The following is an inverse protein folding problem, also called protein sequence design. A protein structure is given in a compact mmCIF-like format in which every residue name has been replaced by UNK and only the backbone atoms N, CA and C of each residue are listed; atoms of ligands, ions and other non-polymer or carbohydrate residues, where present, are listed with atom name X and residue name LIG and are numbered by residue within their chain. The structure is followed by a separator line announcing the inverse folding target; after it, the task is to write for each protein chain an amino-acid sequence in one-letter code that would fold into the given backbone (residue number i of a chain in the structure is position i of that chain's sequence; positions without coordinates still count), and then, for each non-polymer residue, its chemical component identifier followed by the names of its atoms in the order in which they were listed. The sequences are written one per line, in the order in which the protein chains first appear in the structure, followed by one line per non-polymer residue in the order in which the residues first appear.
data_IF_850518282367
#
_entry.id   IF_850518282367
#
_cell.length_a   1.000
_cell.length_b   1.000
_cell.length_c   1.000
_cell.angle_alpha   90.00
_cell.angle_beta   90.00
_cell.angle_gamma   90.00
#
_symmetry.space_group_name_H-M   'P 1'
#
loop_
_entity.id
_entity.type
_entity.pdbx_description
1 polymer ?
#
# COMPACT_ATOMS: atom_id res chain seq x y z
N UNK A 1 7.37 2.11 20.17
CA UNK A 1 7.86 3.94 20.23
C UNK A 1 7.62 4.14 21.88
N UNK A 2 8.62 4.60 22.16
CA UNK A 2 8.35 5.62 24.11
C UNK A 2 8.33 6.95 24.07
N UNK A 3 7.57 7.70 24.29
CA UNK A 3 7.87 9.14 25.02
C UNK A 3 8.75 9.48 26.47
N UNK A 4 9.40 10.56 26.36
CA UNK A 4 9.96 10.88 27.41
C UNK A 4 8.80 11.28 28.35
N UNK A 5 9.25 10.91 29.88
CA UNK A 5 8.17 11.21 30.70
C UNK A 5 8.36 12.69 31.19
N UNK A 6 9.57 13.09 31.10
CA UNK A 6 10.29 14.65 31.33
C UNK A 6 9.09 15.85 30.44
N UNK A 7 9.35 15.91 29.09
CA UNK A 7 9.26 16.52 27.77
C UNK A 7 8.28 15.78 26.83
N UNK A 8 7.45 14.69 26.99
CA UNK A 8 6.60 14.07 25.78
C UNK A 8 7.20 14.21 24.63
N UNK A 9 8.47 14.06 24.25
CA UNK A 9 9.51 13.78 23.13
C UNK A 9 9.31 12.38 23.12
N UNK A 10 9.12 11.97 21.56
CA UNK A 10 9.50 10.46 20.94
C UNK A 10 11.12 10.63 21.57
N UNK A 11 11.37 9.10 22.25
CA UNK A 11 12.92 8.85 22.17
C UNK A 11 13.09 7.78 21.13
N UNK A 12 14.31 8.11 21.11
CA UNK A 12 15.33 7.48 20.11
C UNK A 12 16.17 6.12 20.42
N UNK A 13 16.30 4.93 19.81
CA UNK A 13 16.84 4.09 20.54
C UNK A 13 18.58 4.37 20.21
N UNK A 14 19.73 4.44 21.16
CA UNK A 14 20.99 4.58 20.96
C UNK A 14 21.52 3.35 21.98
N UNK A 15 22.50 2.51 21.06
CA UNK A 15 23.49 1.44 21.71
C UNK A 15 24.39 2.53 22.87
N UNK A 16 24.66 2.00 24.07
CA UNK A 16 25.69 2.40 24.49
C UNK A 16 26.07 1.25 25.55
N UNK A 17 27.63 0.92 25.71
CA UNK A 17 28.34 0.19 25.81
C UNK A 17 27.28 -0.88 25.80
N UNK A 18 27.03 -1.56 24.63
CA UNK A 18 26.75 -3.14 23.85
C UNK A 18 25.13 -3.20 24.47
N UNK A 19 24.26 -1.98 25.33
CA UNK A 19 22.87 -2.39 25.51
C UNK A 19 22.07 -1.12 25.06
N UNK A 20 21.08 -1.63 24.86
CA UNK A 20 20.01 -0.44 23.95
C UNK A 20 18.94 0.13 25.22
N UNK A 21 19.85 1.48 24.69
CA UNK A 21 19.35 2.26 25.55
C UNK A 21 18.14 3.48 24.74
N UNK A 22 17.07 4.17 25.63
CA UNK A 22 16.36 5.12 25.01
C UNK A 22 16.32 6.51 25.37
N UNK A 23 17.23 7.37 24.50
CA UNK A 23 17.61 8.73 24.54
C UNK A 23 17.03 10.10 24.02
N UNK A 24 16.27 10.69 24.99
CA UNK A 24 15.60 11.77 24.17
C UNK A 24 16.42 12.86 23.71
N UNK A 25 15.97 13.79 22.75
CA UNK A 25 17.01 14.33 22.15
C UNK A 25 16.51 15.48 23.02
N UNK A 26 15.48 16.18 23.31
CA UNK A 26 14.81 17.21 23.49
C UNK A 26 15.74 18.07 24.84
N UNK A 27 15.30 16.38 25.83
CA UNK A 27 15.94 16.71 27.18
C UNK A 27 16.88 15.95 27.83
N UNK A 28 17.25 14.99 27.10
CA UNK A 28 18.53 14.19 27.28
C UNK A 28 18.38 13.21 28.01
N UNK A 29 17.20 12.77 28.73
CA UNK A 29 16.44 12.02 29.38
C UNK A 29 17.15 9.95 28.84
N UNK A 30 17.89 9.24 29.62
CA UNK A 30 18.45 8.27 29.28
C UNK A 30 17.39 7.00 30.32
N UNK A 31 17.05 6.09 29.33
CA UNK A 31 16.15 4.98 29.84
C UNK A 31 17.10 3.63 29.39
N UNK A 32 17.35 2.79 29.43
CA UNK A 32 17.45 1.19 29.73
C UNK A 32 16.12 0.94 28.98
N UNK A 33 16.67 0.22 27.41
CA UNK A 33 15.08 -0.71 26.74
C UNK A 33 15.53 -2.13 27.72
N UNK A 34 14.02 -2.34 28.18
CA UNK A 34 13.77 -3.19 28.73
C UNK A 34 13.82 -4.84 27.44
N UNK A 35 14.46 -5.68 27.61
CA UNK A 35 15.07 -6.32 26.39
C UNK A 35 14.30 -7.11 25.45
N UNK A 36 12.30 -7.03 25.46
CA UNK A 36 11.62 -7.24 24.50
C UNK A 36 11.31 -7.13 23.49
N UNK A 37 11.12 -5.33 23.40
CA UNK A 37 10.69 -4.76 22.36
C UNK A 37 11.80 -3.46 21.79
N UNK A 38 12.60 -3.19 20.66
CA UNK A 38 12.24 -3.01 19.66
C UNK A 38 12.55 -2.74 18.59
N UNK A 39 12.77 -3.70 17.51
CA UNK A 39 12.92 -3.72 16.73
C UNK A 39 12.01 -2.96 15.70
N UNK A 40 12.14 -1.69 14.98
CA UNK A 40 11.22 -1.05 14.17
C UNK A 40 11.42 -1.19 12.94
N UNK A 41 11.54 -2.77 12.76
CA UNK A 41 11.25 -3.45 11.38
C UNK A 41 9.96 -2.06 10.31
N UNK A 42 10.13 -1.89 9.86
CA UNK A 42 8.78 -1.45 9.22
C UNK A 42 9.31 -2.65 8.11
N UNK A 43 8.76 -3.96 8.10
CA UNK A 43 7.78 -5.00 7.46
C UNK A 43 6.17 -4.85 7.22
N UNK A 44 6.24 -3.19 6.59
CA UNK A 44 5.21 -2.50 5.84
C UNK A 44 4.79 -4.59 5.36
N UNK A 45 4.12 -5.10 6.29
CA UNK A 45 3.23 -6.16 5.91
C UNK A 45 1.95 -5.40 4.33
N UNK A 46 2.90 -5.73 3.28
CA UNK A 46 1.93 -5.20 1.46
C UNK A 46 0.66 -6.34 2.47
N UNK A 47 0.07 -6.19 2.82
CA UNK A 47 -1.39 -6.90 3.11
C UNK A 47 -1.66 -7.35 1.02
N UNK A 48 -1.90 -8.70 1.05
CA UNK A 48 -2.31 -8.89 -0.17
C UNK A 48 -3.07 -8.29 -0.74
N UNK A 49 -3.97 -7.53 -0.19
CA UNK A 49 -5.28 -6.33 -0.67
C UNK A 49 -4.54 -5.53 -1.82
N UNK A 50 -2.96 -5.45 -1.62
CA UNK A 50 -2.44 -4.19 -2.34
C UNK A 50 -1.69 -4.65 -3.43
N UNK A 51 -1.66 -6.06 -3.76
CA UNK A 51 -1.83 -6.74 -5.15
C UNK A 51 -3.07 -6.99 -5.96
N UNK A 52 -4.18 -7.29 -5.47
CA UNK A 52 -5.64 -7.55 -5.87
C UNK A 52 -6.32 -6.37 -5.90
N UNK A 53 -6.16 -5.29 -6.70
CA UNK A 53 -7.16 -4.30 -7.31
C UNK A 53 -7.68 -5.35 -8.48
N UNK A 54 -7.85 -6.55 -8.34
CA UNK A 54 -8.51 -7.32 -9.27
C UNK A 54 -9.82 -7.76 -8.62
N UNK A 55 -10.63 -6.94 -9.31
CA UNK A 55 -12.13 -7.49 -8.53
C UNK A 55 -12.36 -8.95 -8.32
N UNK A 56 -12.42 -9.35 -7.38
CA UNK A 56 -13.22 -10.61 -7.03
C UNK A 56 -14.36 -10.05 -6.25
N UNK A 57 -15.50 -10.24 -7.13
CA UNK A 57 -16.66 -10.16 -6.25
C UNK A 57 -17.91 -9.17 -6.86
N UNK A 58 -18.48 -9.28 -7.41
CA UNK A 58 -19.98 -8.67 -7.95
C UNK A 58 -20.14 -7.45 -8.52
N UNK A 59 -19.03 -6.21 -7.47
CA UNK A 59 -19.85 -5.37 -8.53
C UNK A 59 -18.74 -4.44 -9.27
N UNK A 60 -19.30 -3.99 -9.87
CA UNK A 60 -18.96 -2.96 -10.96
C UNK A 60 -18.47 -1.48 -10.34
N UNK A 61 -17.00 -1.10 -10.48
CA UNK A 61 -16.97 0.25 -10.05
C UNK A 61 -18.23 1.30 -10.69
N UNK A 62 -18.88 1.96 -10.14
CA UNK A 62 -19.72 2.90 -10.24
C UNK A 62 -19.57 3.74 -11.60
N UNK A 63 -17.93 3.65 -12.08
CA UNK A 63 -17.61 4.58 -13.15
C UNK A 63 -17.43 3.66 -14.39
N UNK A 64 -17.57 2.20 -14.19
CA UNK A 64 -17.25 1.36 -15.30
C UNK A 64 -18.20 1.88 -16.51
N UNK A 65 -17.59 1.64 -17.85
CA UNK A 65 -18.44 2.25 -19.15
C UNK A 65 -18.37 1.09 -20.00
N UNK A 66 -19.36 0.62 -20.86
CA UNK A 66 -18.94 -0.17 -22.18
C UNK A 66 -18.14 0.67 -22.80
N UNK A 67 -17.03 0.00 -23.77
CA UNK A 67 -16.53 0.03 -25.12
C UNK A 67 -16.25 -0.79 -26.22
N UNK A 68 -16.16 -0.30 -26.81
CA UNK A 68 -16.10 -1.51 -28.20
C UNK A 68 -14.80 -1.11 -28.74
N UNK A 69 -14.15 -2.04 -29.42
CA UNK A 69 -12.74 -1.80 -30.04
C UNK A 69 -11.14 -2.04 -29.21
N UNK A 70 -11.86 -2.88 -28.01
CA UNK A 70 -11.05 -3.20 -26.83
C UNK A 70 -10.71 -5.10 -27.32
N UNK A 71 -10.13 -6.01 -27.80
CA UNK A 71 -9.82 -7.20 -28.09
C UNK A 71 -9.78 -7.76 -26.41
N UNK A 72 -10.18 -8.80 -25.66
CA UNK A 72 -9.85 -9.83 -24.71
C UNK A 72 -8.48 -10.18 -25.27
N UNK A 73 -7.85 -10.39 -24.26
CA UNK A 73 -6.84 -11.28 -24.38
C UNK A 73 -7.03 -12.90 -24.31
N UNK A 74 -7.77 -12.85 -23.96
CA UNK A 74 -8.56 -14.23 -23.42
C UNK A 74 -9.39 -15.03 -24.50
N UNK A 75 -10.54 -14.31 -25.00
CA UNK A 75 -11.56 -14.69 -25.89
C UNK A 75 -11.98 -14.11 -26.73
N UNK A 76 -11.11 -13.12 -27.25
CA UNK A 76 -10.97 -12.12 -28.20
C UNK A 76 -12.11 -11.45 -28.42
N UNK A 77 -13.44 -11.26 -27.34
CA UNK A 77 -14.28 -10.62 -27.71
C UNK A 77 -14.24 -9.10 -27.74
N UNK A 78 -14.68 -8.24 -28.55
CA UNK A 78 -14.32 -6.94 -29.05
C UNK A 78 -15.01 -5.96 -27.82
N UNK A 79 -15.81 -6.66 -26.88
CA UNK A 79 -16.91 -5.24 -25.84
C UNK A 79 -15.90 -5.44 -24.40
N UNK A 80 -15.79 -4.49 -23.55
CA UNK A 80 -15.16 -4.52 -22.84
C UNK A 80 -15.72 -3.62 -21.75
N UNK A 81 -15.94 -3.52 -20.71
CA UNK A 81 -15.88 -2.44 -19.81
C UNK A 81 -15.20 -1.69 -19.21
N UNK A 82 -15.06 -0.62 -19.26
CA UNK A 82 -13.29 -0.10 -19.13
C UNK A 82 -13.74 1.39 -17.58
N UNK A 83 -13.04 1.63 -16.67
CA UNK A 83 -12.04 2.13 -15.70
C UNK A 83 -11.15 2.68 -15.33
N UNK A 84 -11.05 4.11 -14.72
CA UNK A 84 -9.95 4.17 -14.62
C UNK A 84 -9.28 4.73 -12.95
N UNK A 85 -8.09 4.30 -12.08
CA UNK A 85 -8.11 4.32 -11.18
C UNK A 85 -6.66 4.45 -11.38
N UNK A 86 -6.66 5.72 -9.80
CA UNK A 86 -5.51 6.41 -9.79
C UNK A 86 -4.78 5.32 -8.55
N UNK A 87 -3.60 4.65 -9.17
CA UNK A 87 -3.09 3.45 -8.30
C UNK A 87 -1.44 4.06 -7.86
N UNK A 88 -1.32 4.93 -8.48
CA UNK A 88 0.25 5.43 -8.45
C UNK A 88 0.32 6.87 -7.72
N UNK A 89 1.72 7.81 -7.71
CA UNK A 89 1.71 8.82 -7.13
C UNK A 89 0.97 9.97 -7.89
N UNK A 90 0.37 10.76 -7.87
CA UNK A 90 -0.06 11.89 -8.48
C UNK A 90 0.84 12.53 -9.67
N UNK A 91 2.02 12.70 -10.19
CA UNK A 91 2.69 12.88 -11.01
C UNK A 91 2.59 12.09 -11.74
N UNK A 92 2.03 10.56 -11.70
CA UNK A 92 2.23 9.28 -12.71
C UNK A 92 0.78 9.72 -13.73
N UNK A 93 -0.02 9.18 -14.78
CA UNK A 93 -0.63 8.62 -15.58
C UNK A 93 -1.43 7.64 -14.70
N UNK A 94 -2.83 7.63 -14.71
CA UNK A 94 -3.94 6.66 -14.21
C UNK A 94 -3.80 5.42 -14.81
N UNK A 95 -3.78 4.38 -14.33
CA UNK A 95 -4.20 3.29 -14.69
C UNK A 95 -5.25 2.29 -15.46
N UNK A 96 -5.62 2.82 -16.75
CA UNK A 96 -7.25 1.60 -17.28
C UNK A 96 -7.17 0.07 -16.61
N UNK A 97 -8.15 0.37 -16.36
CA UNK A 97 -8.94 -0.93 -16.75
C UNK A 97 -9.94 -1.86 -16.83
N UNK A 98 -9.94 -2.73 -17.80
CA UNK A 98 -10.66 -3.45 -18.66
C UNK A 98 -11.11 -4.82 -17.95
N UNK A 99 -12.79 -5.01 -18.46
CA UNK A 99 -13.14 -5.96 -17.89
C UNK A 99 -14.33 -6.98 -18.92
N UNK A 100 -13.67 -7.50 -19.76
CA UNK A 100 -14.36 -8.88 -20.38
C UNK A 100 -15.90 -8.62 -20.23
N UNK A 101 -17.36 -8.58 -21.06
CA UNK A 101 -18.46 -8.99 -21.21
C UNK A 101 -18.69 -9.81 -21.19
N UNK A 102 -18.04 -11.48 -21.68
CA UNK A 102 -18.04 -12.51 -21.81
C UNK A 102 -17.90 -13.28 -21.50
N UNK A 103 -16.00 -13.64 -20.98
CA UNK A 103 -15.09 -14.39 -19.71
C UNK A 103 -14.74 -13.96 -18.50
N UNK A 104 -15.23 -12.40 -18.40
CA UNK A 104 -14.90 -11.89 -17.03
C UNK A 104 -13.47 -11.40 -17.11
N UNK A 105 -12.44 -11.99 -17.32
CA UNK A 105 -11.55 -11.56 -17.87
C UNK A 105 -10.88 -10.28 -17.53
N UNK A 106 -10.21 -10.01 -16.64
CA UNK A 106 -9.76 -8.00 -16.12
C UNK A 106 -8.61 -8.24 -16.59
N UNK A 107 -8.24 -6.99 -17.12
CA UNK A 107 -6.97 -6.70 -17.29
C UNK A 107 -5.85 -5.14 -17.44
N UNK A 108 -5.10 -4.92 -17.22
CA UNK A 108 -4.56 -3.26 -17.36
C UNK A 108 -4.35 -3.04 -18.52
N UNK A 109 -4.17 -1.96 -18.86
CA UNK A 109 -3.37 -1.16 -19.77
C UNK A 109 -2.43 0.06 -19.36
N UNK A 110 -1.48 0.30 -19.77
CA UNK A 110 -0.45 1.30 -19.30
C UNK A 110 -0.57 2.43 -19.87
N UNK A 111 -0.76 3.49 -20.08
CA UNK A 111 -0.18 4.62 -20.89
C UNK A 111 1.18 4.94 -20.93
#
# INVERSE_FOLDING_TARGET
MKFCPKCNSMMVPKKSNGKNTYRCTKCGYEEEVPETTIVVTSKVKHSIKEKTLILEEEEMPSGAQKIKGVLCPSCKNDEAYFWILQTRRADEPPTRFYKCTKCGKVWREYE
#
